data_IF_737491460385
#
_entry.id   IF_737491460385
#
_cell.length_a   1.000
_cell.length_b   1.000
_cell.length_c   1.000
_cell.angle_alpha   90.00
_cell.angle_beta   90.00
_cell.angle_gamma   90.00
#
_symmetry.space_group_name_H-M   'P 1'
#
loop_
_entity.id
_entity.type
_entity.pdbx_description
1 polymer ?
#
# COMPACT_ATOMS: atom_id res chain seq x y z
N UNK A 1 -2.40 22.12 4.13
CA UNK A 1 -2.93 20.89 3.49
C UNK A 1 -1.80 19.62 3.01
N UNK A 2 -2.08 18.33 4.26
CA UNK A 2 -1.26 17.38 3.98
C UNK A 2 -1.16 16.61 2.80
N UNK A 3 -0.48 16.50 2.31
CA UNK A 3 0.02 15.54 1.14
C UNK A 3 0.62 14.30 1.66
N UNK A 4 0.13 13.00 0.74
CA UNK A 4 0.59 12.07 1.42
C UNK A 4 0.00 10.91 0.54
N UNK A 5 1.70 10.19 0.37
CA UNK A 5 1.57 9.08 -0.79
C UNK A 5 1.77 7.56 -0.18
N UNK A 6 1.13 6.72 -1.08
CA UNK A 6 0.15 5.30 -0.46
C UNK A 6 2.01 4.51 -1.87
N UNK A 7 2.68 4.01 -1.27
CA UNK A 7 3.40 2.99 -2.30
C UNK A 7 3.17 1.50 -2.45
N UNK A 8 2.71 0.83 -3.46
CA UNK A 8 2.54 -0.78 -3.22
C UNK A 8 2.74 -1.65 -4.03
N UNK A 9 2.75 -2.80 -3.60
CA UNK A 9 2.90 -3.53 -4.93
C UNK A 9 1.79 -4.06 -5.63
N UNK A 10 0.83 -4.46 -5.34
CA UNK A 10 -0.41 -4.86 -5.87
C UNK A 10 -1.42 -4.01 -5.92
N UNK A 11 -2.46 -4.16 -6.81
CA UNK A 11 -3.68 -3.41 -6.73
C UNK A 11 -4.40 -4.30 -5.58
N UNK A 12 -4.83 -3.41 -4.40
CA UNK A 12 -5.72 -3.99 -3.05
C UNK A 12 -5.04 -3.77 -1.67
N UNK A 13 -3.43 -3.44 -1.69
CA UNK A 13 -2.82 -3.52 -0.81
C UNK A 13 -3.10 -2.47 -0.39
N UNK A 14 -3.25 -1.25 -1.30
CA UNK A 14 -3.45 0.15 -0.77
C UNK A 14 -4.50 0.04 0.42
N UNK A 15 -5.74 -0.42 0.20
CA UNK A 15 -7.03 -0.97 0.77
C UNK A 15 -6.58 -2.07 2.23
N UNK A 16 -6.44 -2.74 1.96
CA UNK A 16 -6.00 -3.92 2.85
C UNK A 16 -5.45 -3.44 3.66
N UNK A 17 -3.71 -2.54 3.33
CA UNK A 17 -3.13 -2.37 4.45
C UNK A 17 -3.60 -1.10 5.14
N UNK A 18 -3.75 0.18 4.70
CA UNK A 18 -4.07 1.42 5.03
C UNK A 18 -5.44 1.67 4.74
N UNK A 19 -6.39 1.37 3.77
CA UNK A 19 -7.59 1.46 3.44
C UNK A 19 -8.19 2.39 4.29
N UNK A 20 -8.16 2.16 5.26
CA UNK A 20 -8.93 2.79 7.08
C UNK A 20 -8.57 3.92 6.85
N UNK A 21 -6.97 4.50 7.30
CA UNK A 21 -6.27 5.39 7.06
C UNK A 21 -6.51 6.70 6.37
N UNK A 22 -6.49 5.76 5.07
CA UNK A 22 -6.92 7.01 3.79
C UNK A 22 -8.98 7.35 4.04
N UNK A 23 -9.22 6.90 4.26
CA UNK A 23 -10.70 6.95 4.57
C UNK A 23 -11.01 7.47 5.80
N UNK A 24 -10.12 7.64 7.03
CA UNK A 24 -10.31 8.59 7.97
C UNK A 24 -9.46 9.79 7.99
N UNK A 25 -8.91 10.33 6.48
CA UNK A 25 -8.60 11.45 6.98
C UNK A 25 -8.66 11.91 5.32
N UNK A 26 -9.89 12.26 5.01
CA UNK A 26 -10.85 12.63 3.39
C UNK A 26 -9.98 13.94 3.10
N UNK A 27 -9.61 15.13 4.32
CA UNK A 27 -9.15 16.25 3.67
C UNK A 27 -7.61 16.15 3.39
N UNK A 28 -7.04 15.29 3.48
CA UNK A 28 -5.48 14.87 2.47
C UNK A 28 -5.27 14.78 1.33
N UNK A 29 -4.69 15.29 0.48
CA UNK A 29 -4.15 15.51 -1.11
C UNK A 29 -3.65 13.72 -1.07
N UNK A 30 -4.40 12.59 -1.20
CA UNK A 30 -3.42 11.18 -1.06
C UNK A 30 -3.36 11.09 -3.23
N UNK A 31 -1.62 10.25 -3.25
CA UNK A 31 -1.31 10.14 -4.44
C UNK A 31 -1.22 8.14 -3.91
N UNK A 32 -1.54 7.27 -4.88
CA UNK A 32 -1.52 5.90 -4.54
C UNK A 32 -0.68 5.15 -5.81
N UNK A 33 0.32 4.53 -5.73
CA UNK A 33 1.25 3.71 -6.72
C UNK A 33 0.91 2.08 -6.21
N UNK A 34 0.82 1.86 -8.12
CA UNK A 34 0.46 0.23 -7.32
C UNK A 34 1.61 -0.08 -8.71
N UNK A 35 2.55 -1.06 -7.90
CA UNK A 35 4.03 -1.52 -9.01
C UNK A 35 3.29 -2.38 -9.76
N UNK A 36 2.70 -3.24 -9.90
CA UNK A 36 2.11 -4.40 -10.71
C UNK A 36 0.90 -4.19 -11.29
N UNK A 37 0.52 -4.58 -12.67
CA UNK A 37 -1.16 -5.47 -13.05
C UNK A 37 -1.42 -4.04 -13.73
N UNK A 38 -0.61 -3.25 -14.17
CA UNK A 38 -1.55 -2.00 -14.71
C UNK A 38 -2.13 -2.33 -16.01
N UNK A 39 -2.02 -3.93 -16.71
CA UNK A 39 -2.47 -4.11 -17.80
C UNK A 39 -2.92 -5.33 -17.55
N UNK A 40 -3.33 -5.64 -16.66
CA UNK A 40 -4.13 -6.40 -15.82
C UNK A 40 -5.83 -5.94 -16.17
N UNK A 41 -6.46 -6.77 -17.29
CA UNK A 41 -7.54 -6.50 -17.25
C UNK A 41 -9.02 -6.40 -16.54
N UNK A 42 -8.61 -6.67 -15.30
CA UNK A 42 -9.71 -7.09 -14.53
C UNK A 42 -8.98 -6.44 -13.07
N UNK A 43 -7.96 -6.57 -12.64
CA UNK A 43 -7.38 -5.69 -11.16
C UNK A 43 -7.28 -4.36 -11.77
N UNK A 44 -6.54 -3.94 -13.00
CA UNK A 44 -6.09 -2.61 -13.11
C UNK A 44 -7.58 -1.61 -12.95
N UNK A 45 -8.61 -1.57 -14.00
CA UNK A 45 -9.82 -1.32 -13.83
C UNK A 45 -10.60 -1.23 -12.21
N UNK A 46 -10.24 -2.01 -11.12
CA UNK A 46 -10.94 -2.09 -9.88
C UNK A 46 -9.73 -1.44 -9.40
N UNK A 47 -8.53 -1.18 -9.27
CA UNK A 47 -7.81 -0.50 -8.29
C UNK A 47 -8.06 1.10 -8.74
N UNK A 48 -8.37 1.89 -10.05
CA UNK A 48 -8.60 2.76 -10.47
C UNK A 48 -9.84 2.91 -9.81
N UNK A 49 -10.63 2.54 -9.52
CA UNK A 49 -11.99 2.59 -9.14
C UNK A 49 -11.86 2.75 -7.22
N UNK A 50 -11.14 1.70 -7.03
CA UNK A 50 -11.00 2.03 -5.55
C UNK A 50 -10.28 3.46 -5.37
N UNK A 51 -9.12 3.54 -5.84
CA UNK A 51 -8.87 4.95 -5.96
C UNK A 51 -9.31 5.98 -6.37
N UNK A 52 -10.56 5.92 -7.05
CA UNK A 52 -11.65 7.33 -7.49
C UNK A 52 -12.69 7.35 -6.45
N UNK A 53 -12.84 6.59 -5.03
CA UNK A 53 -13.74 6.02 -4.17
C UNK A 53 -13.00 6.81 -2.47
N UNK A 54 -11.42 6.46 -3.14
CA UNK A 54 -10.66 7.04 -1.57
C UNK A 54 -10.23 8.54 -2.21
N UNK A 55 -11.05 8.77 -3.09
CA UNK A 55 -10.25 10.01 -3.74
C UNK A 55 -9.59 10.62 -4.00
N UNK A 56 -8.23 9.34 -4.37
CA UNK A 56 -6.80 9.46 -4.23
C UNK A 56 -6.60 9.90 -6.14
N UNK A 57 -5.16 10.32 -6.21
CA UNK A 57 -4.52 10.50 -7.54
C UNK A 57 -4.42 8.96 -7.43
N UNK A 58 -4.00 8.14 -9.07
CA UNK A 58 -3.51 7.24 -8.60
C UNK A 58 -2.15 6.87 -10.10
N UNK A 59 -1.34 5.92 -10.14
CA UNK A 59 -0.97 5.46 -10.99
C UNK A 59 -0.54 4.33 -11.22
N UNK A 60 -0.01 3.52 -12.19
CA UNK A 60 -0.09 2.25 -11.99
C UNK A 60 1.27 1.50 -13.06
N UNK A 61 2.18 0.20 -12.43
CA UNK A 61 3.36 -0.34 -13.90
C UNK A 61 2.64 -1.61 -13.56
N UNK A 62 3.14 -2.47 -14.45
CA UNK A 62 3.66 -3.44 -15.36
C UNK A 62 4.95 -4.27 -14.56
N UNK A 63 5.65 -4.00 -13.19
CA UNK A 63 6.72 -4.80 -12.68
C UNK A 63 6.59 -5.84 -12.47
N UNK A 64 7.33 -6.90 -12.80
CA UNK A 64 7.09 -8.17 -13.21
C UNK A 64 6.98 -9.03 -11.49
N UNK A 65 5.27 -9.43 -11.96
CA UNK A 65 4.67 -10.80 -11.00
C UNK A 65 4.47 -12.10 -11.01
N UNK A 66 4.82 -12.43 -12.60
CA UNK A 66 4.23 -13.89 -12.85
C UNK A 66 5.14 -15.00 -12.20
N UNK A 67 6.21 -14.63 -11.78
CA UNK A 67 7.15 -15.58 -10.52
C UNK A 67 7.49 -14.50 -8.98
N UNK A 68 6.66 -14.44 -8.60
CA UNK A 68 6.63 -13.74 -7.34
C UNK A 68 7.69 -14.61 -6.31
N UNK A 69 7.91 -15.97 -6.88
CA UNK A 69 8.66 -16.61 -5.44
C UNK A 69 10.26 -16.47 -6.01
N UNK A 70 10.33 -15.68 -6.85
CA UNK A 70 11.59 -15.01 -7.77
C UNK A 70 12.19 -13.27 -7.45
N UNK A 71 13.14 -12.98 -7.01
CA UNK A 71 13.57 -12.14 -6.82
C UNK A 71 13.69 -10.75 -7.89
N UNK A 72 13.62 -9.59 -7.95
CA UNK A 72 13.98 -8.92 -9.15
C UNK A 72 15.66 -8.84 -9.16
N UNK A 73 16.08 -8.59 -10.56
CA UNK A 73 17.11 -8.55 -10.38
C UNK A 73 18.37 -7.34 -10.33
N UNK A 74 16.70 -6.34 -10.07
CA UNK A 74 17.57 -4.77 -9.46
C UNK A 74 16.23 -4.00 -9.19
N UNK A 75 16.55 -3.45 -7.77
CA UNK A 75 15.72 -2.56 -7.18
C UNK A 75 16.03 -1.14 -8.08
N UNK A 76 16.78 -1.20 -8.84
CA UNK A 76 16.71 0.35 -9.78
C UNK A 76 15.39 0.25 -10.68
N UNK A 77 15.07 -0.99 -10.84
CA UNK A 77 13.51 -0.81 -11.85
C UNK A 77 12.04 -0.41 -11.05
N UNK A 78 12.15 -0.63 -9.61
CA UNK A 78 10.94 -0.73 -8.98
C UNK A 78 11.65 0.94 -8.50
N UNK A 79 12.62 1.83 -8.06
CA UNK A 79 12.75 3.09 -8.29
C UNK A 79 12.12 3.78 -9.43
N UNK A 80 12.90 3.38 -10.51
CA UNK A 80 12.79 3.65 -12.34
C UNK A 80 11.11 3.90 -12.12
N UNK A 81 10.11 3.08 -11.88
CA UNK A 81 8.68 3.11 -12.11
C UNK A 81 8.35 3.79 -10.82
N UNK A 82 8.28 3.81 -9.85
CA UNK A 82 8.40 4.89 -8.77
C UNK A 82 8.11 6.66 -9.35
N UNK A 83 9.40 6.71 -9.61
CA UNK A 83 9.84 7.85 -10.62
C UNK A 83 9.16 8.27 -11.50
N UNK A 84 8.58 7.21 -12.42
CA UNK A 84 7.68 7.67 -13.41
C UNK A 84 6.11 7.82 -13.51
N UNK A 85 5.84 7.06 -12.39
CA UNK A 85 3.86 6.96 -11.78
C UNK A 85 4.37 8.36 -10.52
N UNK A 86 5.07 8.71 -10.13
CA UNK A 86 4.97 10.38 -9.63
C UNK A 86 4.81 11.27 -10.63
N UNK A 87 5.30 11.29 -11.60
CA UNK A 87 5.47 11.89 -12.85
C UNK A 87 3.70 11.81 -13.81
N UNK A 88 3.63 10.92 -13.65
CA UNK A 88 2.32 10.64 -14.28
C UNK A 88 1.06 11.28 -13.14
N UNK A 89 1.01 10.85 -12.03
CA UNK A 89 0.34 11.36 -10.94
C UNK A 89 0.58 13.18 -10.84
N UNK A 90 1.13 13.87 -11.85
CA UNK A 90 1.96 15.22 -11.25
C UNK A 90 1.95 15.46 -9.85
N UNK A 91 2.72 14.34 -8.71
CA UNK A 91 2.35 14.45 -7.49
C UNK A 91 4.03 15.12 -7.11
N UNK A 92 5.31 15.18 -7.75
CA UNK A 92 6.22 15.41 -7.07
C UNK A 92 7.32 14.71 -6.32
N UNK A 93 8.03 15.14 -5.98
CA UNK A 93 9.10 13.76 -5.04
C UNK A 93 8.69 14.17 -3.30
N UNK A 94 7.74 15.34 -2.77
CA UNK A 94 7.82 15.29 -1.97
C UNK A 94 6.59 15.71 -0.87
N UNK A 95 6.68 14.94 0.25
CA UNK A 95 4.98 14.17 1.05
C UNK A 95 5.53 14.85 2.45
N UNK A 96 4.23 14.84 2.82
CA UNK A 96 4.18 14.78 4.87
C UNK A 96 3.96 13.92 5.34
N UNK A 97 3.68 12.48 4.40
CA UNK A 97 3.45 11.76 5.01
C UNK A 97 3.42 10.44 3.79
N UNK A 98 4.38 8.95 4.06
CA UNK A 98 4.69 7.98 3.23
C UNK A 98 4.36 6.68 4.00
N UNK A 99 3.42 6.06 2.89
CA UNK A 99 3.13 4.70 3.64
C UNK A 99 3.42 3.69 2.43
N UNK A 100 4.10 2.47 3.09
CA UNK A 100 4.60 1.39 2.22
C UNK A 100 4.57 0.28 2.97
N UNK A 101 5.01 -1.15 2.11
CA UNK A 101 5.51 -1.67 2.48
C UNK A 101 6.43 -2.39 3.97
N UNK A 102 6.22 -3.27 4.66
CA UNK A 102 6.88 -3.51 5.86
C UNK A 102 8.51 -4.56 5.11
N UNK A 103 9.83 -4.26 6.23
CA UNK A 103 10.60 -5.34 5.67
C UNK A 103 10.53 -6.94 5.43
N UNK A 104 9.03 -7.16 6.22
CA UNK A 104 9.01 -8.21 5.98
C UNK A 104 8.09 -9.01 4.90
N UNK A 105 7.48 -7.78 4.44
CA UNK A 105 6.72 -8.35 3.04
C UNK A 105 5.41 -8.76 3.52
N UNK A 106 5.12 -8.55 5.09
CA UNK A 106 3.85 -8.69 5.59
C UNK A 106 3.38 -10.44 5.55
N UNK A 107 3.17 -11.09 4.83
CA UNK A 107 3.32 -12.41 4.50
C UNK A 107 4.52 -13.19 3.84
N UNK A 108 5.72 -12.69 3.59
CA UNK A 108 6.91 -12.64 3.13
C UNK A 108 6.69 -12.77 1.98
N UNK A 109 6.25 -11.92 1.16
CA UNK A 109 6.22 -11.55 -0.49
C UNK A 109 6.88 -10.80 -0.72
N UNK A 110 7.92 -11.31 -2.14
CA UNK A 110 9.06 -11.00 -2.41
C UNK A 110 9.03 -9.26 -2.99
N UNK A 111 7.68 -9.28 -3.76
CA UNK A 111 7.41 -7.71 -4.45
C UNK A 111 6.95 -6.77 -3.13
N UNK A 112 6.46 -7.20 -2.07
CA UNK A 112 6.17 -6.44 -0.57
C UNK A 112 7.78 -6.23 -0.47
N UNK A 113 8.69 -6.71 0.06
CA UNK A 113 9.97 -6.77 0.22
C UNK A 113 10.80 -5.66 -0.69
N UNK A 114 10.79 -5.78 -1.69
CA UNK A 114 11.42 -5.44 -2.94
C UNK A 114 11.03 -3.62 -3.00
N UNK A 115 9.31 -3.52 -3.25
CA UNK A 115 8.93 -2.46 -2.67
C UNK A 115 9.15 -1.22 -1.74
N UNK A 116 9.00 -1.95 -0.42
CA UNK A 116 9.44 -1.45 0.99
C UNK A 116 11.30 -1.24 0.58
N UNK A 117 11.95 -1.73 0.23
CA UNK A 117 13.63 -1.23 0.13
C UNK A 117 13.93 -0.19 -0.67
N UNK A 118 12.99 -0.43 -1.97
CA UNK A 118 12.96 0.78 -3.19
C UNK A 118 12.70 2.01 -2.41
N UNK A 119 11.57 2.10 -1.99
CA UNK A 119 11.03 3.47 -0.94
C UNK A 119 11.67 3.57 0.11
N UNK A 120 12.84 2.65 0.35
CA UNK A 120 13.34 3.41 1.95
C UNK A 120 14.62 4.07 1.44
N UNK A 121 15.39 3.35 0.16
CA UNK A 121 16.66 3.73 -0.79
C UNK A 121 16.46 5.10 -1.33
N UNK A 122 15.10 5.30 -2.26
CA UNK A 122 14.83 6.72 -2.83
C UNK A 122 14.56 7.64 -1.21
N UNK A 123 14.72 7.55 -0.15
CA UNK A 123 14.51 8.49 0.69
C UNK A 123 15.76 8.84 1.33
N UNK A 124 16.43 7.68 1.77
CA UNK A 124 18.13 7.76 1.82
C UNK A 124 18.94 9.01 1.04
N UNK A 125 18.67 8.35 -0.44
CA UNK A 125 19.01 9.22 -1.43
C UNK A 125 18.77 10.16 -2.07
N UNK A 126 17.39 10.48 -1.24
CA UNK A 126 16.86 11.64 -1.29
C UNK A 126 15.96 12.17 -2.48
N UNK A 127 15.89 11.17 -3.44
CA UNK A 127 15.13 11.14 -4.48
C UNK A 127 13.36 11.19 -4.13
N UNK A 128 12.91 10.39 -2.71
CA UNK A 128 11.58 10.81 -2.01
C UNK A 128 11.67 11.67 -0.71
N UNK A 129 11.11 12.48 -0.52
CA UNK A 129 11.01 13.36 0.52
C UNK A 129 9.85 13.06 1.32
N UNK A 130 10.03 13.19 2.68
CA UNK A 130 9.15 13.07 3.50
C UNK A 130 9.59 13.65 4.90
N UNK A 131 8.09 14.00 6.11
CA UNK A 131 8.48 14.48 7.42
C UNK A 131 8.29 12.91 8.29
N UNK A 132 7.56 12.12 7.55
CA UNK A 132 7.39 10.12 8.02
C UNK A 132 7.29 9.77 7.20
N UNK A 133 7.30 8.72 7.20
CA UNK A 133 7.36 7.14 6.77
C UNK A 133 7.39 5.85 7.56
N UNK A 134 5.69 5.47 6.96
CA UNK A 134 5.13 4.49 7.97
C UNK A 134 5.24 2.92 7.38
N UNK A 135 5.93 2.30 7.70
CA UNK A 135 5.76 0.93 7.42
C UNK A 135 4.78 0.24 7.58
N UNK A 136 4.03 -0.92 6.72
CA UNK A 136 2.88 -1.87 6.95
C UNK A 136 3.34 -2.73 8.44
N UNK A 137 2.58 -2.75 9.39
CA UNK A 137 3.27 -3.32 10.07
C UNK A 137 2.66 -4.67 10.71
N UNK A 138 2.48 -6.23 9.63
CA UNK A 138 1.60 -6.98 9.84
C UNK A 138 2.42 -8.38 9.75
N UNK A 139 1.59 -9.72 10.11
CA UNK A 139 1.96 -10.88 9.50
C UNK A 139 0.99 -11.56 9.41
N UNK A 140 1.27 -12.93 8.63
CA UNK A 140 0.76 -13.83 8.35
C UNK A 140 0.41 -14.57 9.79
N UNK A 141 -1.02 -14.93 10.08
CA UNK A 141 -1.33 -15.73 11.14
C UNK A 141 -1.29 -17.40 10.79
N UNK A 142 -0.36 -17.37 12.18
CA UNK A 142 0.38 -19.21 11.82
C UNK A 142 -0.90 -20.22 11.91
N UNK A 143 -2.31 -20.00 12.24
CA UNK A 143 -3.23 -20.55 12.48
C UNK A 143 -4.15 -20.34 11.43
N UNK A 144 -4.00 -19.46 10.28
CA UNK A 144 -4.83 -19.17 9.36
C UNK A 144 -4.43 -18.64 7.95
N UNK A 145 -5.00 -18.84 6.79
CA UNK A 145 -4.40 -18.05 5.67
C UNK A 145 -4.58 -16.69 5.42
N UNK A 146 -4.39 -16.02 6.43
CA UNK A 146 -4.16 -14.38 6.27
C UNK A 146 -3.58 -13.64 7.25
N UNK A 147 -3.68 -12.53 6.92
CA UNK A 147 -2.83 -11.28 7.38
C UNK A 147 -3.46 -10.95 8.78
N UNK A 148 -2.87 -10.58 9.64
CA UNK A 148 -2.87 -9.73 11.11
C UNK A 148 -2.41 -8.80 11.03
N UNK A 149 -2.50 -7.79 12.28
CA UNK A 149 -1.52 -6.66 12.46
C UNK A 149 -1.16 -7.12 13.34
N UNK A 150 0.47 -6.61 13.36
CA UNK A 150 1.57 -6.92 14.54
C UNK A 150 1.15 -5.88 15.11
N UNK A 151 0.25 -6.04 16.37
CA UNK A 151 0.28 -4.67 17.05
C UNK A 151 1.26 -4.40 18.14
N UNK A 152 1.68 -5.57 19.14
CA UNK A 152 2.84 -5.93 20.11
C UNK A 152 3.80 -5.16 19.94
N UNK A 153 4.45 -4.94 18.49
CA UNK A 153 5.66 -4.18 18.42
C UNK A 153 5.28 -2.92 17.37
N UNK A 154 4.32 -2.86 17.00
CA UNK A 154 3.86 -1.72 16.32
C UNK A 154 4.03 -0.33 17.05
N UNK A 155 4.66 1.17 16.22
CA UNK A 155 4.53 2.32 16.89
C UNK A 155 3.59 2.90 16.91
N UNK A 156 2.71 2.53 16.04
CA UNK A 156 1.24 3.03 16.06
C UNK A 156 0.25 2.28 15.46
N UNK A 157 -0.66 2.01 16.63
CA UNK A 157 -1.77 1.23 15.88
C UNK A 157 -3.10 1.61 16.00
N UNK A 158 -3.57 2.62 14.63
CA UNK A 158 -5.20 3.15 14.64
C UNK A 158 -6.42 1.79 14.36
N UNK A 159 -6.87 2.14 15.54
CA UNK A 159 -8.54 1.36 15.52
C UNK A 159 -9.64 2.26 14.43
N UNK A 160 -10.26 1.07 13.50
CA UNK A 160 -10.84 1.50 13.04
C UNK A 160 -11.76 2.50 13.41
N UNK A 161 -13.04 3.27 13.13
CA UNK A 161 -14.60 3.29 13.30
C UNK A 161 -15.51 1.89 12.83
N UNK A 162 -16.49 1.63 13.61
CA UNK A 162 -16.73 0.85 12.67
C UNK A 162 -17.78 1.41 10.96
N UNK A 163 -18.28 2.33 11.19
CA UNK A 163 -18.37 3.01 9.63
C UNK A 163 -17.34 2.91 8.68
N UNK A 164 -15.92 3.36 9.20
CA UNK A 164 -14.75 3.32 8.41
C UNK A 164 -14.25 1.84 7.90
N UNK A 165 -14.54 0.61 8.73
CA UNK A 165 -14.67 -0.36 8.82
C UNK A 165 -15.28 -1.07 8.00
N UNK A 166 -16.61 -0.42 7.83
CA UNK A 166 -17.19 -1.36 6.94
C UNK A 166 -17.03 -0.59 5.71
N UNK A 167 -16.95 0.63 5.62
CA UNK A 167 -16.40 1.86 4.30
C UNK A 167 -15.20 0.82 3.72
N UNK A 168 -14.12 0.82 4.52
CA UNK A 168 -13.01 -0.36 3.88
C UNK A 168 -13.17 -1.96 3.35
N UNK A 169 -14.12 -2.27 4.25
CA UNK A 169 -14.51 -4.10 3.68
C UNK A 169 -15.25 -3.64 2.60
N UNK A 170 -16.44 -2.77 2.32
CA UNK A 170 -16.81 -2.66 0.78
C UNK A 170 -16.00 -2.79 -0.13
N UNK A 171 -14.96 -1.81 0.28
CA UNK A 171 -13.79 -1.77 -1.02
C UNK A 171 -13.16 -2.82 -1.46
N UNK A 172 -13.09 -3.71 -0.58
CA UNK A 172 -12.50 -5.01 -0.85
C UNK A 172 -13.74 -5.93 -1.55
N UNK A 173 -14.50 -6.11 -0.99
CA UNK A 173 -16.04 -7.06 -1.38
C UNK A 173 -16.77 -6.30 -2.96
N UNK A 174 -17.25 -5.17 -2.85
CA UNK A 174 -17.61 -4.40 -3.99
C UNK A 174 -16.72 -3.67 -5.28
N UNK A 175 -15.67 -3.57 -5.14
CA UNK A 175 -14.96 -2.70 -5.64
C UNK A 175 -14.17 -4.11 -6.37
N UNK A 176 -13.29 -4.67 -5.60
CA UNK A 176 -11.99 -6.23 -5.62
C UNK A 176 -12.72 -7.05 -6.03
N UNK A 177 -13.83 -7.01 -5.31
CA UNK A 177 -14.69 -8.21 -5.78
C UNK A 177 -14.85 -9.50 -5.31
N UNK A 178 -13.56 -9.62 -4.04
CA UNK A 178 -13.00 -10.77 -3.19
C UNK A 178 -14.47 -11.35 -2.52
N UNK A 179 -14.31 -12.44 -2.77
CA UNK A 179 -15.05 -13.13 -1.28
C UNK A 179 -14.50 -12.76 0.31
N UNK A 180 -15.90 -13.67 1.21
CA UNK A 180 -15.73 -13.34 2.45
C UNK A 180 -14.78 -13.95 3.17
N UNK A 181 -14.29 -15.05 2.39
CA UNK A 181 -13.31 -16.08 3.26
C UNK A 181 -12.08 -15.77 2.30
N UNK A 182 -11.68 -14.18 1.37
CA UNK A 182 -11.01 -14.36 0.58
C UNK A 182 -9.64 -13.96 2.05
N UNK A 183 -8.37 -14.35 1.37
CA UNK A 183 -7.19 -13.49 1.93
C UNK A 183 -7.09 -12.06 2.20
N UNK A 184 -7.74 -11.33 0.96
CA UNK A 184 -7.80 -9.94 1.46
C UNK A 184 -8.67 -9.76 2.46
N UNK A 185 -9.88 -10.10 2.07
CA UNK A 185 -11.35 -9.55 2.89
C UNK A 185 -11.03 -9.80 4.42
N UNK A 186 -10.29 -11.05 4.94
CA UNK A 186 -9.91 -11.57 5.86
C UNK A 186 -8.92 -10.58 6.37
N UNK A 187 -7.80 -9.83 5.65
CA UNK A 187 -6.72 -9.27 5.60
C UNK A 187 -7.37 -7.79 6.13
N UNK A 188 -7.96 -7.60 5.50
CA UNK A 188 -8.24 -6.30 5.77
C UNK A 188 -9.24 -5.78 7.21
N UNK A 189 -8.20 -5.55 7.97
CA UNK A 189 -8.85 -5.57 9.42
C UNK A 189 -9.02 -4.37 10.24
N UNK A 190 -9.92 -3.95 11.34
CA UNK A 190 -10.28 -3.00 12.01
C UNK A 190 -9.26 -2.00 12.63
N UNK A 191 -8.21 -2.76 12.98
CA UNK A 191 -6.85 -2.36 13.44
C UNK A 191 -5.72 -2.04 12.09
N UNK A 192 -5.47 -0.57 12.04
CA UNK A 192 -4.23 -0.51 10.99
C UNK A 192 -2.90 -0.51 11.97
N UNK A 193 -1.54 -1.13 11.34
CA UNK A 193 -0.67 -0.99 12.51
C UNK A 193 0.28 -0.58 11.69
N UNK A 194 1.30 0.26 12.27
CA UNK A 194 2.00 0.66 11.71
C UNK A 194 4.14 1.19 11.89
N UNK A 195 4.91 0.84 11.48
CA UNK A 195 6.53 1.25 12.15
C UNK A 195 6.21 1.95 11.47
N UNK A 196 6.82 3.42 12.46
CA UNK A 196 7.06 4.76 12.05
C UNK A 196 8.50 5.48 11.91
N UNK A 197 9.08 6.15 11.26
CA UNK A 197 10.03 6.35 11.42
C UNK A 197 10.20 7.99 11.12
N UNK A 198 10.91 9.20 11.73
CA UNK A 198 10.70 10.58 11.44
C UNK A 198 11.97 10.87 10.62
N UNK A 199 11.97 11.86 9.51
CA UNK A 199 12.77 11.73 8.78
C UNK A 199 13.23 13.26 8.85
#
# INVERSE_FOLDING_TARGET
MVKALVVVAHPDDETIWCGGTILTHPNWKWVILSLCRADDKDRAPKFRKACRKLKAKCAMSDLEDEHPEKKLKSIEEVKRRVRAMLEEARAGSWFDYVFTHGSNGEYNHNRHKEVHRAVKEMIEERELACKKIFFFNYRLNERSTHCEPATRNAELNMRLSEEITRKKTLLISSIYEFSIESFEQRSAQRVESFQVVDL
#
